data_IF_796929561450
#
_entry.id   IF_796929561450
#
_cell.length_a   1.000
_cell.length_b   1.000
_cell.length_c   1.000
_cell.angle_alpha   90.00
_cell.angle_beta   90.00
_cell.angle_gamma   90.00
#
_symmetry.space_group_name_H-M   'P 1'
#
loop_
_entity.id
_entity.type
_entity.pdbx_description
1 polymer ?
#
# COMPACT_ATOMS: atom_id res chain seq x y z
N UNK A 1 24.86 -54.58 42.83
CA UNK A 1 24.33 -55.34 42.24
C UNK A 1 22.96 -54.80 42.04
N UNK A 2 21.87 -54.91 41.77
CA UNK A 2 21.12 -53.42 41.09
C UNK A 2 19.74 -53.31 41.70
N UNK A 3 19.01 -52.30 42.11
CA UNK A 3 17.89 -51.85 42.76
C UNK A 3 17.58 -50.70 41.90
N UNK A 4 17.28 -50.82 40.48
CA UNK A 4 17.00 -49.26 39.87
C UNK A 4 15.76 -48.64 39.49
N UNK A 5 15.47 -47.94 40.43
CA UNK A 5 14.94 -47.30 40.68
C UNK A 5 14.12 -46.41 39.67
N UNK A 6 13.41 -46.43 38.96
CA UNK A 6 12.91 -45.92 37.94
C UNK A 6 12.64 -44.54 37.91
N UNK A 7 13.08 -43.32 37.84
CA UNK A 7 12.97 -41.94 37.63
C UNK A 7 11.71 -41.74 36.77
N UNK A 8 10.69 -41.64 36.89
CA UNK A 8 9.58 -41.24 36.03
C UNK A 8 9.91 -39.67 35.21
N UNK A 9 11.03 -39.60 34.36
CA UNK A 9 10.94 -38.29 33.42
C UNK A 9 9.43 -37.76 33.15
N UNK A 10 8.66 -37.29 33.45
CA UNK A 10 7.26 -36.69 33.45
C UNK A 10 7.70 -35.11 33.18
N UNK A 11 8.33 -35.35 31.51
CA UNK A 11 8.50 -33.78 31.21
C UNK A 11 6.65 -33.07 30.67
N UNK A 12 6.14 -32.27 31.56
CA UNK A 12 5.48 -31.43 31.82
C UNK A 12 5.84 -30.44 30.34
N UNK A 13 5.44 -30.90 29.13
CA UNK A 13 5.71 -29.46 28.07
C UNK A 13 4.41 -28.70 28.40
N UNK A 14 4.63 -27.56 28.68
CA UNK A 14 3.69 -26.96 28.73
C UNK A 14 3.49 -26.13 27.29
N UNK A 15 2.49 -26.21 26.19
CA UNK A 15 2.86 -25.13 25.20
C UNK A 15 2.31 -23.50 25.79
N UNK A 16 3.27 -22.77 25.68
CA UNK A 16 2.81 -21.37 25.45
C UNK A 16 1.99 -20.97 24.23
N UNK A 17 1.07 -21.03 24.09
CA UNK A 17 0.22 -20.49 23.12
C UNK A 17 0.37 -18.75 23.10
N UNK A 18 1.46 -18.46 21.63
CA UNK A 18 1.81 -17.09 21.43
C UNK A 18 0.24 -16.47 20.29
N UNK A 19 -0.47 -15.79 21.24
CA UNK A 19 -2.12 -14.83 20.54
C UNK A 19 -1.00 -14.06 19.10
N UNK A 20 -0.99 -13.84 18.38
CA UNK A 20 -0.58 -12.46 17.58
C UNK A 20 -1.42 -11.82 17.99
N UNK A 21 -1.38 -10.13 17.84
CA UNK A 21 -2.04 -8.93 18.25
C UNK A 21 -2.69 -8.82 16.69
N UNK A 22 -4.14 -9.13 16.96
CA UNK A 22 -5.06 -8.47 15.85
C UNK A 22 -4.87 -7.13 15.33
N UNK A 23 -4.59 -6.93 14.22
CA UNK A 23 -3.30 -5.39 14.27
C UNK A 23 -4.66 -4.52 13.51
N UNK A 24 -5.33 -3.52 14.38
CA UNK A 24 -6.59 -2.60 14.06
C UNK A 24 -6.28 -2.13 12.87
N UNK A 25 -7.07 -2.30 11.43
CA UNK A 25 -6.90 -1.38 10.33
C UNK A 25 -7.60 0.30 10.96
N UNK A 26 -6.64 1.02 10.68
CA UNK A 26 -6.82 2.40 10.85
C UNK A 26 -6.99 3.13 9.57
N UNK A 27 -8.24 3.59 9.37
CA UNK A 27 -8.60 4.48 8.28
C UNK A 27 -8.02 6.19 7.64
N UNK A 28 -7.88 6.41 8.74
CA UNK A 28 -6.63 7.61 8.43
C UNK A 28 -6.00 7.77 9.79
N UNK A 29 -4.68 8.45 9.08
CA UNK A 29 -3.38 9.30 9.87
C UNK A 29 -3.51 10.56 10.11
N UNK A 30 -3.68 11.26 10.77
CA UNK A 30 -3.17 12.71 11.47
C UNK A 30 -2.28 12.81 11.96
N UNK A 31 -1.22 13.91 11.41
CA UNK A 31 -0.06 14.53 12.40
C UNK A 31 -0.45 14.95 14.07
N UNK A 32 -1.87 15.68 13.60
CA UNK A 32 -2.42 16.34 15.24
C UNK A 32 -3.89 15.77 15.46
N UNK A 33 -4.14 15.46 16.54
CA UNK A 33 -5.73 15.40 17.03
C UNK A 33 -6.25 14.14 16.29
N UNK A 34 -7.39 14.24 16.12
CA UNK A 34 -8.01 13.56 15.66
C UNK A 34 -8.26 13.65 14.21
N UNK A 35 -8.58 12.44 13.09
CA UNK A 35 -8.65 12.60 12.01
C UNK A 35 -10.16 13.12 11.47
N UNK A 36 -10.04 14.74 10.66
CA UNK A 36 -11.81 15.05 10.22
C UNK A 36 -12.88 13.93 9.91
N UNK A 37 -12.36 12.73 9.04
CA UNK A 37 -13.20 12.60 8.12
C UNK A 37 -12.86 10.55 9.55
N UNK A 38 -14.60 10.03 9.22
CA UNK A 38 -14.71 8.91 9.62
C UNK A 38 -14.45 7.99 8.85
N UNK A 39 -14.52 6.38 9.21
CA UNK A 39 -14.03 5.33 8.71
C UNK A 39 -15.48 5.59 6.98
N UNK A 40 -16.80 5.51 7.59
CA UNK A 40 -17.86 5.13 6.78
C UNK A 40 -17.92 6.83 5.62
N UNK A 41 -16.81 7.17 5.37
CA UNK A 41 -16.89 8.77 4.47
C UNK A 41 -16.70 8.26 3.23
N UNK A 42 -17.43 8.40 2.52
CA UNK A 42 -18.19 8.39 1.14
C UNK A 42 -17.33 9.62 0.06
N UNK A 43 -17.10 10.65 0.70
CA UNK A 43 -16.78 11.72 -0.02
C UNK A 43 -15.96 12.63 0.83
N UNK A 44 -15.71 13.64 0.58
CA UNK A 44 -15.07 15.14 1.22
C UNK A 44 -15.70 16.09 1.28
N UNK A 45 -16.24 16.77 2.45
CA UNK A 45 -16.95 18.18 2.17
C UNK A 45 -17.26 18.83 1.06
N UNK A 46 -15.84 19.32 0.04
CA UNK A 46 -15.63 20.05 -0.84
C UNK A 46 -15.77 19.25 -1.46
N UNK A 47 -16.42 18.06 -2.24
CA UNK A 47 -16.38 17.51 -3.13
C UNK A 47 -17.95 17.75 -4.10
N UNK A 48 -18.44 18.12 -4.79
CA UNK A 48 -19.80 18.10 -5.88
C UNK A 48 -20.09 16.18 -6.55
N UNK A 49 -20.83 15.35 -5.74
CA UNK A 49 -20.68 14.13 -5.88
C UNK A 49 -21.28 13.97 -7.30
N UNK A 50 -22.10 15.14 -7.41
CA UNK A 50 -23.27 14.76 -8.66
C UNK A 50 -22.40 15.50 -9.81
N UNK A 51 -21.17 15.58 -9.94
CA UNK A 51 -20.03 16.56 -11.14
C UNK A 51 -20.39 16.15 -12.37
N UNK A 52 -20.81 16.24 -13.63
CA UNK A 52 -20.64 15.60 -14.74
C UNK A 52 -19.22 15.45 -15.13
N UNK A 53 -19.48 14.62 -15.62
CA UNK A 53 -17.62 13.50 -16.08
C UNK A 53 -18.09 13.93 -17.64
N UNK A 54 -17.20 14.62 -17.99
CA UNK A 54 -16.55 14.94 -19.52
C UNK A 54 -16.31 16.78 -19.42
N UNK A 55 -16.44 16.74 -20.86
CA UNK A 55 -15.77 17.99 -21.40
C UNK A 55 -14.44 18.63 -21.18
N UNK A 56 -13.70 19.77 -21.97
CA UNK A 56 -12.43 19.41 -21.97
C UNK A 56 -12.16 20.81 -21.15
N UNK A 57 -10.80 20.65 -20.07
CA UNK A 57 -10.34 21.20 -19.33
C UNK A 57 -9.26 22.06 -20.43
N UNK A 58 -9.43 23.48 -20.58
CA UNK A 58 -8.39 23.87 -21.30
C UNK A 58 -7.92 24.96 -20.07
N UNK A 59 -6.54 24.63 -20.06
CA UNK A 59 -5.93 25.19 -18.66
C UNK A 59 -4.45 26.12 -19.48
N UNK A 60 -4.14 27.58 -19.09
CA UNK A 60 -2.88 27.83 -19.44
C UNK A 60 -1.99 28.24 -18.26
N UNK A 61 -0.30 27.75 -18.80
CA UNK A 61 0.45 28.30 -17.61
C UNK A 61 1.57 29.24 -18.41
N UNK A 62 2.26 30.16 -17.36
CA UNK A 62 3.47 30.99 -18.08
C UNK A 62 4.74 30.18 -17.73
N UNK A 63 5.53 29.91 -18.60
CA UNK A 63 6.42 29.51 -18.14
C UNK A 63 6.80 28.56 -20.34
N UNK A 64 7.61 27.54 -19.77
CA UNK A 64 8.10 26.43 -20.76
C UNK A 64 8.51 24.95 -19.87
N UNK A 65 7.97 23.92 -21.26
CA UNK A 65 8.55 22.89 -20.68
C UNK A 65 9.74 22.01 -21.14
N UNK A 66 10.38 21.64 -20.50
CA UNK A 66 11.21 20.48 -21.29
C UNK A 66 11.31 19.13 -21.42
N UNK A 67 10.30 18.98 -20.25
CA UNK A 67 10.18 17.67 -19.80
C UNK A 67 8.90 16.96 -19.89
N UNK A 68 8.08 15.57 -20.24
CA UNK A 68 7.33 15.66 -19.32
C UNK A 68 7.28 14.75 -18.12
N UNK A 69 8.18 14.13 -17.63
CA UNK A 69 8.62 13.57 -16.36
C UNK A 69 8.82 14.28 -15.56
N UNK A 70 8.07 14.41 -14.46
CA UNK A 70 7.87 15.35 -13.39
C UNK A 70 9.15 14.62 -12.38
N UNK A 71 9.77 13.45 -12.27
CA UNK A 71 10.05 12.43 -11.29
C UNK A 71 11.87 12.43 -11.40
N UNK A 72 12.08 13.07 -12.69
CA UNK A 72 14.02 13.22 -12.91
C UNK A 72 14.33 14.43 -12.55
N UNK A 73 15.54 14.38 -12.00
CA UNK A 73 16.37 15.80 -11.27
C UNK A 73 16.47 16.75 -12.25
N UNK A 74 16.50 16.82 -13.44
CA UNK A 74 16.62 17.90 -14.08
C UNK A 74 15.87 18.42 -15.05
N UNK A 75 15.77 19.27 -15.35
CA UNK A 75 14.26 19.70 -16.35
C UNK A 75 13.09 20.45 -16.07
N UNK A 76 12.39 20.91 -16.42
CA UNK A 76 11.10 21.78 -15.89
C UNK A 76 10.02 21.06 -16.46
N UNK A 77 9.15 19.70 -15.99
CA UNK A 77 7.91 19.56 -16.17
C UNK A 77 6.63 20.07 -16.43
N UNK A 78 6.24 19.42 -18.05
CA UNK A 78 5.15 20.18 -17.68
C UNK A 78 4.03 20.21 -16.80
N UNK A 79 3.30 21.17 -16.46
CA UNK A 79 2.21 21.20 -15.82
C UNK A 79 1.12 20.36 -16.28
N UNK A 80 0.32 19.21 -15.32
CA UNK A 80 -0.67 18.13 -15.73
C UNK A 80 0.27 16.85 -15.75
N UNK A 81 1.40 16.56 -16.20
CA UNK A 81 1.93 15.60 -16.91
C UNK A 81 1.80 14.69 -15.80
N UNK A 82 1.46 14.99 -14.10
CA UNK A 82 1.34 13.70 -13.34
C UNK A 82 0.26 12.66 -13.93
N UNK A 83 -0.84 13.54 -14.74
CA UNK A 83 -1.74 12.38 -15.32
C UNK A 83 -1.75 11.25 -16.52
N UNK A 84 -0.43 11.52 -16.85
CA UNK A 84 -0.09 11.13 -18.22
C UNK A 84 1.28 9.48 -17.77
N UNK A 85 1.82 9.75 -16.55
CA UNK A 85 2.52 8.50 -16.13
C UNK A 85 1.50 7.90 -15.07
N UNK A 86 1.77 6.66 -15.60
CA UNK A 86 1.78 5.74 -14.91
C UNK A 86 2.49 5.60 -13.51
N UNK A 87 2.66 6.22 -12.38
CA UNK A 87 3.31 5.67 -11.82
C UNK A 87 2.91 4.93 -10.96
N UNK A 88 2.80 3.36 -11.59
CA UNK A 88 2.55 2.65 -10.86
C UNK A 88 3.71 2.00 -9.31
N UNK A 89 2.85 2.30 -8.40
CA UNK A 89 2.79 2.16 -7.23
C UNK A 89 3.53 0.95 -6.42
N UNK A 90 3.55 -0.18 -7.52
CA UNK A 90 4.23 -1.70 -7.42
C UNK A 90 5.36 -1.70 -6.84
N UNK A 91 6.32 -0.70 -6.91
CA UNK A 91 7.44 -0.59 -6.49
C UNK A 91 8.08 0.05 -4.96
N UNK A 92 6.60 0.29 -3.98
CA UNK A 92 6.92 0.84 -3.42
C UNK A 92 5.74 0.75 -1.66
N UNK A 93 4.87 -0.35 -2.11
CA UNK A 93 3.89 -1.24 -1.31
C UNK A 93 4.70 -2.37 -1.43
N UNK A 94 5.37 -3.06 -0.54
CA UNK A 94 5.81 -4.21 -0.12
C UNK A 94 4.56 -5.21 0.23
N UNK A 95 3.33 -5.50 -0.96
CA UNK A 95 2.62 -6.61 -0.58
C UNK A 95 2.46 -7.33 -1.80
N UNK A 96 3.01 -8.53 -1.75
CA UNK A 96 2.15 -9.61 -3.11
C UNK A 96 1.72 -9.42 -3.64
N UNK A 97 1.55 -8.59 -4.57
CA UNK A 97 0.69 -8.68 -5.76
C UNK A 97 1.06 -10.00 -6.47
N UNK A 98 0.09 -11.12 -6.58
CA UNK A 98 -0.09 -12.39 -7.19
C UNK A 98 -0.27 -11.71 -8.56
N UNK A 99 0.89 -11.95 -9.48
CA UNK A 99 0.50 -11.75 -10.68
C UNK A 99 -0.44 -12.71 -11.37
N UNK A 100 -1.34 -12.16 -12.40
CA UNK A 100 -2.14 -13.22 -12.99
C UNK A 100 -0.93 -13.98 -13.65
N UNK A 101 -1.26 -15.14 -13.35
CA UNK A 101 -0.46 -16.18 -14.00
C UNK A 101 -1.11 -15.78 -15.75
N UNK A 102 -0.05 -15.35 -16.67
CA UNK A 102 0.05 -15.94 -17.88
C UNK A 102 1.44 -15.99 -18.30
N UNK A 103 2.31 -17.23 -17.33
CA UNK A 103 3.54 -17.77 -18.13
C UNK A 103 3.22 -19.29 -19.07
N UNK A 104 3.20 -19.04 -19.87
CA UNK A 104 2.97 -20.09 -20.45
C UNK A 104 4.45 -20.21 -21.10
N UNK A 105 5.22 -21.18 -20.74
CA UNK A 105 6.65 -21.29 -21.11
C UNK A 105 7.61 -20.53 -20.44
N UNK A 106 8.54 -20.60 -19.84
CA UNK A 106 9.62 -21.69 -19.57
C UNK A 106 10.20 -22.11 -18.34
N UNK A 107 10.01 -23.30 -18.10
CA UNK A 107 10.53 -23.86 -17.56
C UNK A 107 12.32 -23.68 -17.68
N UNK A 108 13.40 -23.36 -16.28
CA UNK A 108 14.59 -23.71 -16.51
C UNK A 108 14.98 -23.42 -14.67
N UNK A 109 15.47 -24.66 -14.16
CA UNK A 109 16.21 -24.88 -13.04
C UNK A 109 15.96 -24.14 -11.53
#
# INVERSE_FOLDING_TARGET
>A
MPEGRLFNNTIFYTALSFSAPTQKQHHAISLYGQPKYGPDSTHFNYINPIAPKGGALKQRVLGHFDTLTPYIDRGTAAVGSHMIHPLDLEMWVGGKRAKPRYLHGWSVC
#
